data_IF_062052121868
#
_entry.id   IF_062052121868
#
_cell.length_a   1.000
_cell.length_b   1.000
_cell.length_c   1.000
_cell.angle_alpha   90.00
_cell.angle_beta   90.00
_cell.angle_gamma   90.00
#
_symmetry.space_group_name_H-M   'P 1'
#
loop_
_entity.id
_entity.type
_entity.pdbx_description
1 polymer ?
#
# COMPACT_ATOMS: atom_id res chain seq x y z
N UNK A 1 -8.99 10.64 -4.62
CA UNK A 1 -8.35 10.32 -2.92
C UNK A 1 -8.66 11.54 -1.91
N UNK A 2 -8.70 11.18 -0.88
CA UNK A 2 -8.15 12.44 0.07
C UNK A 2 -7.32 12.62 0.67
N UNK A 3 -6.59 13.82 0.34
CA UNK A 3 -5.36 13.92 1.22
C UNK A 3 -4.75 13.76 2.33
N UNK A 4 -6.24 13.33 3.73
CA UNK A 4 -6.06 13.31 4.83
C UNK A 4 -6.22 11.21 4.75
N UNK A 5 -6.49 10.64 3.59
CA UNK A 5 -6.46 9.30 3.71
C UNK A 5 -5.22 8.76 4.02
N UNK A 6 -5.29 7.89 4.73
CA UNK A 6 -3.97 7.30 5.24
C UNK A 6 -2.85 6.35 4.10
N UNK A 7 -3.78 5.60 3.42
CA UNK A 7 -3.28 4.81 1.92
C UNK A 7 -2.57 6.02 1.33
N UNK A 8 -3.54 7.26 0.84
CA UNK A 8 -2.76 8.30 -0.06
C UNK A 8 -1.37 8.75 0.64
N UNK A 9 -0.74 9.09 1.23
CA UNK A 9 0.30 9.36 2.20
C UNK A 9 0.99 8.47 2.73
N UNK A 10 0.66 7.25 2.77
CA UNK A 10 1.84 6.49 2.76
C UNK A 10 1.92 5.57 1.28
N UNK A 11 1.09 5.38 0.50
CA UNK A 11 1.70 4.83 -0.70
C UNK A 11 2.17 6.13 -1.56
N UNK A 12 1.87 7.30 -2.04
CA UNK A 12 2.67 8.19 -1.83
C UNK A 12 4.23 8.91 -2.35
N UNK A 13 4.16 8.35 -0.97
CA UNK A 13 5.94 8.48 0.20
C UNK A 13 6.44 7.22 -0.28
N UNK A 14 5.96 5.99 -0.75
CA UNK A 14 6.76 4.39 -0.58
C UNK A 14 7.02 4.92 -2.72
N UNK A 15 5.82 4.80 -3.58
CA UNK A 15 6.14 5.15 -4.54
C UNK A 15 7.08 6.41 -5.08
N UNK A 16 7.10 7.55 -4.82
CA UNK A 16 7.99 8.46 -4.78
C UNK A 16 9.56 8.00 -4.64
N UNK A 17 9.34 7.85 -3.35
CA UNK A 17 11.08 6.86 -2.90
C UNK A 17 11.61 6.00 -3.74
N UNK A 18 10.70 5.04 -3.96
CA UNK A 18 11.15 4.08 -4.89
C UNK A 18 11.41 4.39 -6.39
N UNK A 19 10.20 5.66 -7.10
CA UNK A 19 11.26 6.64 -8.31
C UNK A 19 11.83 7.34 -8.32
N UNK A 20 12.22 7.74 -6.90
CA UNK A 20 13.92 8.35 -7.48
C UNK A 20 15.06 7.48 -7.23
N UNK A 21 14.83 6.24 -6.40
CA UNK A 21 16.01 5.69 -6.82
C UNK A 21 16.07 4.97 -7.75
N UNK A 22 15.06 4.65 -9.46
CA UNK A 22 15.24 4.15 -9.81
C UNK A 22 15.76 5.47 -10.75
N UNK A 23 15.02 6.20 -10.94
CA UNK A 23 15.64 7.61 -11.31
C UNK A 23 17.39 8.04 -11.31
N UNK A 24 17.99 7.73 -10.10
CA UNK A 24 19.32 7.75 -9.63
C UNK A 24 20.27 7.13 -9.82
N UNK A 25 19.60 5.43 -10.19
CA UNK A 25 20.70 4.34 -10.12
C UNK A 25 20.70 4.23 -11.87
N UNK A 26 21.85 4.02 -12.34
CA UNK A 26 22.33 3.95 -13.77
C UNK A 26 21.59 1.75 -14.22
N UNK A 27 22.39 1.02 -12.92
CA UNK A 27 21.92 -0.32 -13.34
C UNK A 27 20.62 -0.72 -12.38
N UNK A 28 20.44 -2.08 -13.27
CA UNK A 28 19.25 -2.38 -12.72
C UNK A 28 19.64 -3.17 -11.37
N UNK A 29 20.76 -3.95 -11.02
CA UNK A 29 21.39 -4.48 -9.80
C UNK A 29 21.54 -3.25 -9.05
N UNK A 30 21.65 -2.13 -9.71
CA UNK A 30 22.00 -1.09 -7.53
C UNK A 30 20.48 -0.42 -7.54
N UNK A 31 19.42 -0.34 -8.12
CA UNK A 31 18.68 0.37 -7.54
C UNK A 31 17.72 -0.87 -7.15
N UNK A 32 17.98 -2.60 -7.49
CA UNK A 32 17.57 -3.80 -6.87
C UNK A 32 17.65 -3.99 -5.39
N UNK A 33 19.59 -3.47 -5.11
CA UNK A 33 19.60 -3.33 -3.70
C UNK A 33 19.44 -2.19 -3.05
N UNK A 34 18.99 -1.46 -3.95
CA UNK A 34 18.62 0.12 -2.74
C UNK A 34 17.13 -0.28 -2.70
N UNK A 35 16.21 -0.46 -3.40
CA UNK A 35 14.79 -1.07 -2.85
C UNK A 35 14.91 -2.43 -2.34
N UNK A 36 15.59 -2.97 -2.15
CA UNK A 36 15.75 -4.57 -1.35
C UNK A 36 14.68 -5.07 -1.24
N UNK A 37 13.96 -5.21 -2.32
CA UNK A 37 12.61 -5.90 -2.86
C UNK A 37 12.44 -6.91 -3.84
N UNK A 38 13.13 -7.95 -3.85
CA UNK A 38 13.46 -8.47 -5.05
C UNK A 38 13.99 -8.05 -6.16
N UNK A 39 13.18 -8.70 -7.52
CA UNK A 39 14.08 -8.36 -8.78
C UNK A 39 13.62 -7.17 -9.25
N UNK A 40 13.41 -6.89 -10.73
CA UNK A 40 13.34 -5.67 -11.26
C UNK A 40 11.95 -6.06 -11.59
N UNK A 41 11.77 -7.22 -12.15
CA UNK A 41 10.69 -7.78 -12.91
C UNK A 41 9.19 -7.63 -11.68
N UNK A 42 8.94 -8.67 -10.43
CA UNK A 42 9.07 -8.28 -9.89
C UNK A 42 8.20 -6.74 -9.37
N UNK A 43 9.27 -5.71 -8.94
CA UNK A 43 9.22 -4.45 -8.74
C UNK A 43 7.98 -4.15 -9.68
N UNK A 44 7.98 -4.37 -11.15
CA UNK A 44 7.02 -3.87 -11.92
C UNK A 44 5.91 -4.48 -11.68
N UNK A 45 5.57 -6.11 -11.41
CA UNK A 45 3.82 -6.24 -11.32
C UNK A 45 3.83 -5.44 -9.96
N UNK A 46 4.51 -5.73 -9.20
CA UNK A 46 4.24 -4.60 -7.96
C UNK A 46 3.56 -3.49 -8.33
N UNK A 47 4.53 -2.69 -8.79
CA UNK A 47 3.98 -1.54 -9.44
C UNK A 47 2.40 -1.39 -10.00
N UNK A 48 2.20 -2.43 -10.80
CA UNK A 48 0.80 -2.56 -11.87
C UNK A 48 -0.21 -3.12 -10.66
N UNK A 49 -0.25 -4.28 -9.82
CA UNK A 49 -0.71 -4.22 -9.12
C UNK A 49 -1.18 -2.83 -7.99
N UNK A 50 -0.28 -2.23 -7.11
CA UNK A 50 -0.77 -1.04 -6.79
C UNK A 50 -1.63 0.06 -7.58
N UNK A 51 -1.46 0.14 -8.91
CA UNK A 51 -2.07 1.31 -9.74
C UNK A 51 -3.50 0.97 -9.79
N UNK A 52 -3.48 -1.23 -10.06
CA UNK A 52 -4.73 -1.24 -9.82
C UNK A 52 -5.52 -1.12 -8.68
N UNK A 53 -4.55 -1.36 -7.73
CA UNK A 53 -5.07 -1.25 -6.10
C UNK A 53 -5.93 0.15 -6.01
N UNK A 54 -4.76 0.89 -6.30
CA UNK A 54 -5.35 2.84 -6.04
C UNK A 54 -6.87 2.68 -7.01
N UNK A 55 -7.17 2.01 -7.97
CA UNK A 55 -8.27 2.21 -8.79
C UNK A 55 -9.21 2.23 -8.18
N UNK A 56 -9.71 0.37 -7.19
CA UNK A 56 -10.28 -0.12 -6.70
C UNK A 56 -10.15 1.08 -5.51
N UNK A 57 -9.38 1.33 -4.58
CA UNK A 57 -9.36 2.15 -3.50
C UNK A 57 -10.65 3.58 -3.96
N UNK A 58 -10.52 3.97 -4.82
CA UNK A 58 -11.22 5.00 -5.29
C UNK A 58 -13.11 4.52 -5.12
N UNK A 59 -13.01 3.23 -5.32
CA UNK A 59 -14.53 2.77 -5.58
C UNK A 59 -15.03 2.55 -4.44
N UNK A 60 -13.43 1.39 -3.55
CA UNK A 60 -14.11 1.24 -2.02
C UNK A 60 -14.27 2.29 -0.74
N UNK A 61 -13.23 3.44 -1.09
CA UNK A 61 -13.66 4.55 0.03
C UNK A 61 -13.00 4.24 1.01
N UNK A 62 -12.11 3.45 1.61
CA UNK A 62 -12.09 2.72 3.20
C UNK A 62 -11.63 4.09 3.95
N UNK A 63 -11.33 5.37 3.50
CA UNK A 63 -11.36 6.35 4.25
C UNK A 63 -12.76 6.64 5.14
N UNK A 64 -13.65 6.15 4.51
CA UNK A 64 -14.95 6.51 5.39
C UNK A 64 -14.82 5.56 6.45
N UNK A 65 -15.55 6.06 7.51
CA UNK A 65 -15.95 5.64 8.78
C UNK A 65 -16.67 4.32 8.63
N UNK A 66 -16.20 3.30 9.57
CA UNK A 66 -16.56 1.40 9.77
C UNK A 66 -18.04 2.34 9.36
N UNK A 67 -18.59 0.89 8.54
CA UNK A 67 -20.12 0.81 8.19
C UNK A 67 -21.12 0.60 9.59
N UNK A 68 -20.45 -0.80 9.89
CA UNK A 68 -20.95 -1.12 11.23
C UNK A 68 -19.86 -1.44 12.53
N UNK A 69 -20.73 -0.95 13.74
CA UNK A 69 -19.84 -0.90 14.74
C UNK A 69 -20.13 -2.64 15.52
N UNK A 70 -18.84 -3.41 15.51
CA UNK A 70 -19.07 -4.88 15.80
C UNK A 70 -20.25 -5.07 17.38
N UNK A 71 -20.53 -5.98 17.38
CA UNK A 71 -21.12 -6.28 18.88
C UNK A 71 -20.38 -6.44 20.08
N UNK A 72 -20.40 -5.94 20.99
CA UNK A 72 -19.85 -5.94 22.22
C UNK A 72 -18.59 -6.88 22.48
N UNK A 73 -19.60 -8.29 22.20
CA UNK A 73 -18.65 -9.64 22.46
C UNK A 73 -18.31 -10.06 21.22
N UNK A 74 -19.05 -9.52 20.17
CA UNK A 74 -18.17 -10.27 18.74
C UNK A 74 -16.48 -10.46 18.73
N UNK A 75 -15.51 -9.60 19.65
CA UNK A 75 -14.25 -9.69 19.66
C UNK A 75 -13.74 -10.42 21.05
N UNK A 76 -14.74 -10.58 22.06
CA UNK A 76 -14.40 -11.19 23.09
C UNK A 76 -13.64 -12.86 22.96
N UNK A 77 -12.08 -12.82 23.41
CA UNK A 77 -11.43 -14.06 23.33
C UNK A 77 -10.97 -13.99 24.77
N UNK A 78 -10.92 -15.38 25.44
CA UNK A 78 -12.54 -16.39 25.26
C UNK A 78 -13.99 -16.31 25.62
N UNK A 79 -14.71 -17.10 24.88
CA UNK A 79 -16.17 -16.46 24.91
C UNK A 79 -16.32 -17.47 26.40
N UNK A 80 -17.24 -16.30 26.85
CA UNK A 80 -18.17 -16.15 27.89
C UNK A 80 -18.14 -17.48 28.23
N UNK A 81 -18.08 -18.25 29.49
CA UNK A 81 -18.56 -19.70 29.69
C UNK A 81 -20.38 -20.05 29.39
#
# INVERSE_FOLDING_TARGET
MPEDASYRKYTEEIVSTRAKIVQESETVEDFEKKINCGQAEELIIQAENELILTRKMLAFKPWESIIARPNADQWSWPPGK
#
